data_IF_444832148142
#
_entry.id   IF_444832148142
#
_cell.length_a   1.000
_cell.length_b   1.000
_cell.length_c   1.000
_cell.angle_alpha   90.00
_cell.angle_beta   90.00
_cell.angle_gamma   90.00
#
_symmetry.space_group_name_H-M   'P 1'
#
loop_
_entity.id
_entity.type
_entity.pdbx_description
1 polymer ?
#
# COMPACT_ATOMS: atom_id res chain seq x y z
N UNK A 1 -7.70 9.97 21.91
CA UNK A 1 -7.33 8.60 22.70
C UNK A 1 -7.25 7.85 22.22
N UNK A 2 -5.41 7.62 22.49
CA UNK A 2 -5.09 7.01 21.24
C UNK A 2 -3.83 6.09 22.09
N UNK A 3 -4.60 4.44 22.28
CA UNK A 3 -3.14 3.60 22.52
C UNK A 3 -3.90 2.58 22.44
N UNK A 4 -2.85 1.38 21.82
CA UNK A 4 -3.13 0.15 21.07
C UNK A 4 -2.96 0.36 19.34
N UNK A 5 -2.57 0.41 18.63
CA UNK A 5 -1.72 -1.04 18.83
C UNK A 5 -0.05 -0.80 18.46
N UNK A 6 0.45 -0.70 19.05
CA UNK A 6 2.21 -1.20 19.18
C UNK A 6 2.21 -2.76 19.57
N UNK A 7 2.79 -3.28 18.81
CA UNK A 7 4.12 -4.50 18.96
C UNK A 7 4.14 -6.05 18.26
N UNK A 8 4.98 -5.73 17.16
CA UNK A 8 5.80 -6.79 16.81
C UNK A 8 6.46 -6.73 16.10
N UNK A 9 7.65 -5.87 16.79
CA UNK A 9 9.19 -5.47 16.54
C UNK A 9 10.13 -6.38 16.70
N UNK A 10 10.64 -7.73 16.67
CA UNK A 10 12.02 -7.96 17.06
C UNK A 10 13.06 -6.88 16.76
N UNK A 11 13.58 -6.38 17.79
CA UNK A 11 14.53 -5.40 17.15
C UNK A 11 15.74 -6.48 16.65
N UNK A 12 15.65 -6.46 15.65
CA UNK A 12 16.83 -7.33 15.05
C UNK A 12 17.38 -5.82 14.22
N UNK A 13 18.96 -5.47 14.02
CA UNK A 13 19.17 -3.94 13.65
C UNK A 13 19.16 -4.57 12.24
N UNK A 14 18.14 -4.72 11.53
CA UNK A 14 17.64 -4.79 9.94
C UNK A 14 18.63 -3.44 9.39
N UNK A 15 19.24 -3.70 8.28
CA UNK A 15 19.55 -2.39 7.68
C UNK A 15 18.22 -1.41 7.12
N UNK A 16 18.46 -0.20 7.19
CA UNK A 16 16.77 0.40 6.20
C UNK A 16 16.36 0.24 5.21
N UNK A 17 15.46 -0.14 5.29
CA UNK A 17 14.42 -0.67 4.90
C UNK A 17 14.87 0.00 2.84
N UNK A 18 15.23 -1.11 1.78
CA UNK A 18 15.84 -0.55 0.35
C UNK A 18 15.24 0.30 0.08
N UNK A 19 13.35 0.03 0.20
CA UNK A 19 12.50 0.91 -0.41
C UNK A 19 11.66 1.80 -0.04
N UNK A 20 11.92 2.93 -0.48
CA UNK A 20 11.02 4.36 0.84
C UNK A 20 9.35 4.45 -0.50
N UNK A 21 8.92 5.50 0.15
CA UNK A 21 7.68 6.07 -0.63
C UNK A 21 8.30 7.40 0.07
N UNK A 22 8.07 8.72 -0.75
CA UNK A 22 7.91 9.73 -0.54
C UNK A 22 6.36 10.35 -1.07
N UNK A 23 5.63 10.79 -0.19
CA UNK A 23 4.34 11.32 -0.55
C UNK A 23 4.01 12.78 -0.21
N UNK A 24 3.68 13.33 -2.21
CA UNK A 24 3.75 15.17 -2.09
C UNK A 24 1.91 15.18 -2.25
N UNK A 25 1.78 16.21 -2.60
CA UNK A 25 0.32 17.04 -2.69
C UNK A 25 -0.13 16.42 -4.23
N UNK A 26 0.79 16.01 -5.05
CA UNK A 26 0.59 15.66 -6.22
C UNK A 26 0.67 14.45 -6.63
N UNK A 27 1.52 13.71 -5.60
CA UNK A 27 1.32 12.01 -5.53
C UNK A 27 2.36 11.63 -5.14
N UNK A 28 2.68 10.29 -5.05
CA UNK A 28 3.55 9.46 -4.35
C UNK A 28 4.97 9.52 -5.27
N UNK A 29 6.14 9.43 -4.71
CA UNK A 29 7.45 8.45 -5.69
C UNK A 29 8.11 7.69 -4.81
N UNK A 30 8.29 6.58 -6.23
CA UNK A 30 9.03 5.50 -5.22
C UNK A 30 10.53 5.86 -5.22
N UNK A 31 11.09 5.27 -4.29
CA UNK A 31 13.21 4.78 -4.56
C UNK A 31 13.27 3.79 -4.10
N UNK A 32 14.34 3.21 -5.07
CA UNK A 32 15.20 1.78 -4.36
C UNK A 32 16.66 2.62 -4.15
N UNK A 33 16.96 2.26 -2.50
CA UNK A 33 18.01 2.83 -2.28
C UNK A 33 17.58 4.01 -2.15
N UNK A 34 18.61 4.64 -2.87
CA UNK A 34 18.59 6.44 -3.06
C UNK A 34 18.19 6.95 -4.70
N UNK A 35 17.77 6.01 -5.38
CA UNK A 35 17.29 6.15 -6.73
C UNK A 35 15.88 6.27 -6.93
N UNK A 36 15.15 7.05 -7.69
CA UNK A 36 14.24 6.80 -7.89
C UNK A 36 13.94 6.22 -9.02
N UNK A 37 12.58 5.19 -8.55
CA UNK A 37 12.18 3.91 -9.66
C UNK A 37 10.74 4.49 -9.87
N UNK A 38 9.77 5.14 -9.87
CA UNK A 38 8.98 5.46 -10.36
C UNK A 38 7.89 6.52 -9.65
N UNK A 39 6.63 7.47 -10.11
CA UNK A 39 6.35 8.29 -9.75
C UNK A 39 4.68 8.08 -10.25
N UNK A 40 3.98 8.68 -9.26
CA UNK A 40 2.49 8.19 -9.49
C UNK A 40 1.74 9.52 -9.26
N UNK A 41 1.25 10.51 -10.31
CA UNK A 41 0.06 11.78 -9.76
C UNK A 41 -1.02 11.00 -9.54
N UNK A 42 -1.60 12.08 -8.55
CA UNK A 42 -2.93 11.68 -7.55
C UNK A 42 -3.78 11.75 -8.67
N UNK A 43 -3.65 12.80 -9.67
CA UNK A 43 -4.57 13.04 -11.09
C UNK A 43 -5.06 12.01 -11.83
N UNK A 44 -3.72 11.32 -12.06
CA UNK A 44 -4.25 10.04 -13.08
C UNK A 44 -4.46 8.34 -12.55
N UNK A 45 -4.37 8.78 -10.82
CA UNK A 45 -5.26 7.96 -10.28
C UNK A 45 -6.38 7.47 -10.46
N UNK A 46 -6.59 6.00 -10.88
CA UNK A 46 -7.85 5.66 -11.60
C UNK A 46 -8.90 4.44 -10.10
N UNK A 47 -8.20 4.35 -9.29
CA UNK A 47 -8.42 3.18 -8.65
C UNK A 47 -7.37 3.14 -7.28
N UNK A 48 -7.51 3.51 -5.93
CA UNK A 48 -6.55 2.63 -5.08
C UNK A 48 -7.53 1.57 -4.21
N UNK A 49 -6.60 0.47 -3.97
CA UNK A 49 -6.68 -0.92 -3.61
C UNK A 49 -5.85 -0.98 -2.69
N UNK A 50 -5.87 -1.77 -1.65
CA UNK A 50 -5.64 -2.38 -0.42
C UNK A 50 -4.90 -4.03 -0.62
N UNK A 51 -4.15 -4.69 -0.56
CA UNK A 51 -3.82 -6.12 -0.50
C UNK A 51 -2.85 -7.01 0.55
N UNK A 52 -2.85 -7.84 0.30
CA UNK A 52 -2.48 -8.47 1.18
C UNK A 52 -1.68 -9.76 0.45
N UNK A 53 -0.71 -9.77 0.71
CA UNK A 53 0.66 -10.34 -0.60
C UNK A 53 0.85 -11.82 0.70
N UNK A 54 0.75 -12.86 0.71
CA UNK A 54 1.13 -14.12 1.15
C UNK A 54 2.46 -14.55 0.69
N UNK A 55 3.18 -14.29 1.69
CA UNK A 55 4.95 -14.35 1.27
C UNK A 55 5.08 -15.80 2.51
N UNK A 56 4.27 -17.16 2.18
CA UNK A 56 4.17 -18.20 3.34
C UNK A 56 4.48 -18.31 4.61
N UNK A 57 5.06 -17.52 5.32
CA UNK A 57 5.51 -17.40 5.84
C UNK A 57 5.09 -16.55 7.06
N UNK A 58 4.71 -14.81 6.45
CA UNK A 58 4.37 -13.94 6.44
C UNK A 58 3.41 -13.34 5.75
N UNK A 59 2.47 -12.52 6.46
CA UNK A 59 1.70 -11.95 5.37
C UNK A 59 2.19 -10.19 5.25
N UNK A 60 2.15 -9.51 3.93
CA UNK A 60 2.52 -8.34 3.99
C UNK A 60 1.30 -7.72 3.04
N UNK A 61 1.09 -6.92 4.13
CA UNK A 61 0.24 -5.69 3.35
C UNK A 61 0.56 -4.25 2.41
N UNK A 62 -0.55 -3.84 1.49
CA UNK A 62 0.61 -3.23 0.43
C UNK A 62 -0.84 -2.56 0.26
N UNK A 63 -0.34 -1.43 -0.91
CA UNK A 63 -1.17 -0.26 -1.24
C UNK A 63 -1.65 -0.61 -2.73
N UNK A 64 -2.23 -0.59 -3.55
CA UNK A 64 -1.86 -0.57 -5.42
C UNK A 64 -2.62 0.95 -5.45
N UNK A 65 -2.19 1.55 -6.81
CA UNK A 65 -2.22 2.96 -7.35
C UNK A 65 -2.16 2.71 -8.85
N UNK A 66 -3.62 2.61 -9.09
CA UNK A 66 -3.82 1.73 -11.19
C UNK A 66 -3.93 3.47 -11.46
N UNK A 67 -3.29 3.54 -12.52
CA UNK A 67 -3.19 4.61 -13.60
C UNK A 67 -3.53 4.21 -14.94
N UNK A 68 -3.50 3.09 -15.23
CA UNK A 68 -3.99 2.58 -16.83
C UNK A 68 -5.24 1.64 -16.32
N UNK A 69 -6.18 1.81 -17.82
CA UNK A 69 -6.87 0.70 -18.30
C UNK A 69 -6.47 -0.85 -18.56
N UNK A 70 -5.32 -0.90 -19.01
CA UNK A 70 -5.43 -2.14 -18.96
C UNK A 70 -4.64 -2.83 -17.45
N UNK A 71 -5.13 -2.10 -16.44
CA UNK A 71 -4.73 -3.10 -15.14
C UNK A 71 -3.32 -2.23 -14.41
N UNK A 72 -2.58 -1.48 -15.34
CA UNK A 72 -1.19 -1.34 -14.89
C UNK A 72 -1.07 -0.34 -13.07
N UNK A 73 -0.31 -0.97 -12.11
CA UNK A 73 -0.80 -0.37 -11.30
C UNK A 73 0.96 -0.34 -9.98
N UNK A 74 0.62 0.75 -9.32
CA UNK A 74 1.84 1.07 -8.76
C UNK A 74 1.82 0.42 -7.09
N UNK A 75 2.91 -0.07 -6.81
CA UNK A 75 2.71 -0.54 -5.27
C UNK A 75 3.79 -0.17 -4.27
N UNK A 76 3.50 -0.01 -3.08
CA UNK A 76 3.55 0.36 -1.84
C UNK A 76 3.41 -0.83 -0.16
N UNK A 77 4.53 -1.01 0.16
CA UNK A 77 4.06 -1.88 0.78
C UNK A 77 4.33 -1.32 2.75
N UNK A 78 3.90 -2.19 3.52
CA UNK A 78 3.78 -1.40 5.10
C UNK A 78 5.64 -1.60 5.63
N UNK A 79 6.11 -2.82 4.87
CA UNK A 79 7.92 -2.09 5.10
C UNK A 79 8.98 -1.28 4.54
N UNK A 80 7.82 -0.10 3.41
CA UNK A 80 8.12 0.68 2.91
C UNK A 80 8.49 1.74 3.99
N UNK A 81 9.53 3.03 3.91
CA UNK A 81 9.79 3.77 4.80
C UNK A 81 9.06 4.58 3.92
N UNK A 82 8.39 5.78 4.83
CA UNK A 82 7.31 6.42 4.09
C UNK A 82 5.34 5.79 4.16
N UNK A 83 5.88 4.88 4.28
CA UNK A 83 4.19 4.48 4.51
C UNK A 83 3.36 4.77 5.45
N UNK A 84 3.48 4.88 6.52
CA UNK A 84 2.94 5.71 7.59
C UNK A 84 2.50 6.89 6.99
N UNK A 85 2.86 7.84 6.42
CA UNK A 85 3.22 8.99 6.00
C UNK A 85 1.89 8.73 4.58
N UNK A 86 2.29 8.45 4.29
CA UNK A 86 1.50 8.00 2.83
C UNK A 86 -0.28 7.46 3.52
N UNK A 87 -0.18 6.60 4.39
CA UNK A 87 -1.53 6.60 4.77
C UNK A 87 -2.29 7.22 5.57
N UNK A 88 -1.50 8.30 6.35
CA UNK A 88 -1.96 9.99 7.05
C UNK A 88 -2.89 10.62 5.82
N UNK A 89 -1.42 10.56 4.42
CA UNK A 89 -1.93 11.23 3.45
C UNK A 89 -3.27 11.06 2.57
N UNK A 90 -3.81 9.56 2.81
CA UNK A 90 -4.44 9.22 1.72
C UNK A 90 -6.36 9.33 2.83
N UNK A 91 -5.77 9.47 4.25
CA UNK A 91 -7.15 9.98 5.19
C UNK A 91 -7.49 11.33 4.68
N UNK A 92 -6.74 12.09 5.15
CA UNK A 92 -7.13 13.63 4.65
C UNK A 92 -7.48 13.78 3.18
N UNK A 93 -6.69 13.18 2.21
CA UNK A 93 -7.11 13.95 0.78
C UNK A 93 -7.98 12.57 0.36
N UNK A 94 -8.51 11.24 0.75
CA UNK A 94 -9.17 10.68 -0.24
C UNK A 94 -10.41 10.41 0.71
N UNK A 95 -10.32 10.40 2.31
CA UNK A 95 -11.42 9.75 3.43
C UNK A 95 -11.04 8.36 3.46
N UNK A 96 -9.84 7.99 3.04
CA UNK A 96 -9.46 6.55 3.47
C UNK A 96 -9.00 6.38 4.46
N UNK A 97 -9.66 5.89 5.54
CA UNK A 97 -9.34 5.66 6.89
C UNK A 97 -9.11 4.30 6.93
N UNK A 98 -7.88 3.95 7.53
CA UNK A 98 -7.34 2.62 7.75
C UNK A 98 -7.93 1.34 8.42
N UNK A 99 -8.52 2.13 9.87
CA UNK A 99 -9.39 1.09 10.20
C UNK A 99 -11.09 0.99 9.43
N UNK A 100 -11.28 1.52 8.46
CA UNK A 100 -12.30 0.70 7.72
C UNK A 100 -12.28 -0.40 6.74
N UNK A 101 -10.74 -0.52 6.20
CA UNK A 101 -10.12 -1.57 5.21
C UNK A 101 -9.25 -2.49 6.02
N UNK A 102 -8.24 -2.64 6.70
CA UNK A 102 -7.31 -3.14 7.49
C UNK A 102 -7.90 -4.35 7.67
N UNK A 103 -8.59 -4.50 8.61
CA UNK A 103 -9.42 -6.04 9.04
C UNK A 103 -9.69 -6.60 7.77
N UNK A 104 -10.64 -6.39 6.93
CA UNK A 104 -10.96 -6.64 5.45
C UNK A 104 -10.20 -7.69 4.60
N UNK A 105 -8.43 -6.65 4.79
CA UNK A 105 -7.34 -7.19 4.05
C UNK A 105 -6.58 -8.20 4.76
N UNK A 106 -5.93 -8.22 5.99
CA UNK A 106 -5.55 -8.98 6.95
C UNK A 106 -6.45 -9.98 7.15
N UNK A 107 -7.48 -10.64 6.97
CA UNK A 107 -8.32 -11.40 6.95
C UNK A 107 -9.05 -12.25 5.80
N UNK A 108 -8.43 -14.06 5.67
CA UNK A 108 -8.12 -14.39 6.50
C UNK A 108 -6.45 -14.56 6.48
N UNK A 109 -5.87 -15.30 7.41
CA UNK A 109 -4.46 -15.43 7.47
C UNK A 109 -4.22 -16.32 6.06
N UNK A 110 -3.03 -15.77 5.80
CA UNK A 110 -2.64 -17.16 5.09
C UNK A 110 -2.79 -16.83 3.20
N UNK A 111 -4.05 -16.09 3.21
CA UNK A 111 -4.84 -15.81 2.07
C UNK A 111 -4.58 -14.58 1.09
N UNK A 112 -4.23 -14.44 0.13
CA UNK A 112 -4.48 -12.99 -0.89
C UNK A 112 -5.69 -12.30 -1.21
N UNK A 113 -6.00 -11.19 -0.37
CA UNK A 113 -7.06 -10.84 0.05
C UNK A 113 -6.87 -8.99 -0.25
N UNK A 114 -8.12 -9.13 -1.18
CA UNK A 114 -7.67 -7.28 -2.16
C UNK A 114 -9.23 -6.91 -1.87
N UNK A 115 -9.06 -5.23 -1.49
CA UNK A 115 -10.48 -4.39 -1.23
C UNK A 115 -10.11 -3.15 -2.10
N UNK A 116 -11.31 -2.63 -3.24
CA UNK A 116 -11.05 -1.34 -3.26
C UNK A 116 -11.21 -0.47 -2.40
N UNK A 117 -10.75 0.92 -2.41
CA UNK A 117 -10.46 1.70 -1.11
C UNK A 117 -11.40 3.15 -1.91
N UNK A 118 -10.79 3.48 -2.93
CA UNK A 118 -11.06 4.57 -3.53
C UNK A 118 -10.86 4.13 -5.17
N UNK A 119 -11.92 5.70 -5.97
CA UNK A 119 -12.40 5.05 -7.65
C UNK A 119 -13.07 3.70 -8.13
N UNK A 120 -13.09 3.47 -9.35
CA UNK A 120 -13.66 2.27 -10.26
C UNK A 120 -12.77 1.21 -9.68
N UNK A 121 -13.10 0.07 -9.53
CA UNK A 121 -12.73 -1.46 -9.70
C UNK A 121 -12.60 -1.60 -11.29
N UNK A 122 -11.32 -2.47 -11.25
CA UNK A 122 -11.16 -2.59 -12.64
C UNK A 122 -11.95 -4.15 -12.50
N UNK A 123 -12.67 -4.38 -13.41
CA UNK A 123 -13.50 -5.53 -14.36
C UNK A 123 -12.80 -6.41 -14.67
N UNK A 124 -11.96 -6.45 -15.15
CA UNK A 124 -10.65 -7.15 -15.61
C UNK A 124 -10.07 -8.55 -14.47
N UNK A 125 -10.07 -8.92 -14.08
CA UNK A 125 -10.08 -10.18 -12.91
C UNK A 125 -8.71 -9.29 -13.12
N UNK A 126 -8.12 -9.34 -11.41
CA UNK A 126 -6.87 -8.48 -11.17
C UNK A 126 -5.96 -9.54 -11.14
N UNK A 127 -5.20 -9.60 -11.60
CA UNK A 127 -3.75 -10.36 -11.71
C UNK A 127 -3.21 -11.16 -10.67
N UNK A 128 -3.68 -12.43 -10.32
CA UNK A 128 -2.39 -13.30 -9.99
C UNK A 128 -1.34 -13.20 -10.41
N UNK A 129 -0.16 -12.28 -9.80
CA UNK A 129 1.31 -12.28 -10.25
C UNK A 129 1.54 -13.66 -9.36
N UNK A 130 2.40 -14.62 -9.68
CA UNK A 130 2.39 -15.60 -9.29
C UNK A 130 3.53 -15.24 -8.22
#
# INVERSE_FOLDING_TARGET
MFERWRKWWVARTSPPPRRRVSTTKEGIRLWSDDRPCGEVRFSDVKQIFAFKRDLWAVDLIGLGFRVAEDGAYCEVDEEMRGFDELLFFLERAFGIMQESWWEKVAVPAFETNFTTLWGKEHSGRFLRRP
#
